data_IF_874950895673
#
_entry.id   IF_874950895673
#
_cell.length_a   1.000
_cell.length_b   1.000
_cell.length_c   1.000
_cell.angle_alpha   90.00
_cell.angle_beta   90.00
_cell.angle_gamma   90.00
#
_symmetry.space_group_name_H-M   'P 1'
#
loop_
_entity.id
_entity.type
_entity.pdbx_description
1 polymer ?
#
# COMPACT_ATOMS: atom_id res chain seq x y z
N UNK A 1 14.38 -10.10 36.56
CA UNK A 1 13.22 -11.14 36.08
C UNK A 1 13.82 -11.60 34.80
N UNK A 2 13.81 -12.71 34.83
CA UNK A 2 14.29 -13.96 33.35
C UNK A 2 12.80 -13.98 32.80
N UNK A 3 12.96 -13.17 31.22
CA UNK A 3 11.96 -13.98 30.77
C UNK A 3 11.73 -15.22 30.40
N UNK A 4 10.34 -15.27 30.31
CA UNK A 4 10.31 -17.06 29.47
C UNK A 4 10.76 -17.12 28.72
N UNK A 5 11.18 -18.35 28.09
CA UNK A 5 11.10 -18.94 26.76
C UNK A 5 9.97 -19.01 25.87
N UNK A 6 9.75 -18.01 24.78
CA UNK A 6 9.11 -18.33 23.85
C UNK A 6 8.92 -19.62 23.48
N UNK A 7 7.32 -20.54 23.45
CA UNK A 7 7.35 -21.36 22.94
C UNK A 7 7.23 -21.55 21.70
N UNK A 8 7.89 -22.60 21.18
CA UNK A 8 7.70 -22.66 19.63
C UNK A 8 6.30 -22.54 19.22
N UNK A 9 5.86 -21.98 18.13
CA UNK A 9 4.51 -22.28 18.22
C UNK A 9 4.37 -23.07 17.04
N UNK A 10 3.15 -23.66 16.80
CA UNK A 10 2.37 -24.19 16.49
C UNK A 10 2.93 -23.87 14.49
N UNK A 11 3.31 -24.50 13.84
CA UNK A 11 3.64 -23.70 12.35
C UNK A 11 2.81 -22.85 11.30
N UNK A 12 1.54 -22.44 12.00
CA UNK A 12 0.49 -21.91 11.52
C UNK A 12 0.72 -20.46 11.48
N UNK A 13 0.89 -20.12 10.65
CA UNK A 13 1.23 -18.24 10.20
C UNK A 13 0.25 -17.51 10.73
N UNK A 14 0.98 -17.06 11.88
CA UNK A 14 -0.41 -15.50 12.42
C UNK A 14 0.00 -14.82 11.90
N UNK A 15 -1.57 -14.03 11.60
CA UNK A 15 -1.56 -12.83 11.29
C UNK A 15 -1.05 -11.62 11.38
N UNK A 16 -0.16 -10.78 10.88
CA UNK A 16 0.15 -9.56 11.14
C UNK A 16 -0.68 -8.30 11.19
N UNK A 17 -0.54 -7.89 12.05
CA UNK A 17 -1.52 -6.32 12.23
C UNK A 17 -0.52 -5.39 11.51
N UNK A 18 -0.95 -4.99 9.98
CA UNK A 18 0.03 -3.27 10.13
C UNK A 18 -1.07 -2.44 9.69
N UNK A 19 -1.00 -1.17 10.52
CA UNK A 19 -1.49 0.18 10.54
C UNK A 19 -1.69 0.66 9.52
N UNK A 20 -2.51 2.31 8.88
CA UNK A 20 -2.46 2.56 8.52
C UNK A 20 -2.54 4.48 8.72
N UNK A 21 -1.62 4.89 8.73
CA UNK A 21 -1.57 6.50 8.03
C UNK A 21 -2.16 6.93 6.89
N UNK A 22 -3.62 7.47 6.90
CA UNK A 22 -3.86 8.12 5.35
C UNK A 22 -3.68 9.47 5.69
N UNK A 23 -2.79 10.04 4.96
CA UNK A 23 -2.70 11.48 4.60
C UNK A 23 -3.36 12.02 3.28
N UNK A 24 -4.43 13.09 4.00
CA UNK A 24 -5.20 14.11 3.07
C UNK A 24 -5.12 15.46 3.25
N UNK A 25 -4.14 16.12 2.70
CA UNK A 25 -4.38 17.40 2.65
C UNK A 25 -2.99 17.90 3.82
N UNK A 26 -1.77 17.10 4.04
CA UNK A 26 -1.11 17.12 4.89
C UNK A 26 -1.65 16.82 6.50
N UNK A 27 -2.65 16.18 6.64
CA UNK A 27 -3.11 15.84 7.95
C UNK A 27 -3.50 14.08 7.94
N UNK A 28 -3.34 13.61 8.92
CA UNK A 28 -4.13 12.16 9.23
C UNK A 28 -5.34 12.48 9.19
N UNK A 29 -6.16 11.43 8.56
CA UNK A 29 -7.24 11.55 8.07
C UNK A 29 -7.98 9.91 8.34
N UNK A 30 -8.89 9.79 8.83
CA UNK A 30 -10.12 8.27 8.84
C UNK A 30 -10.86 8.85 7.78
N UNK A 31 -10.93 8.58 6.43
CA UNK A 31 -11.70 9.14 5.22
C UNK A 31 -13.10 7.79 5.11
N UNK A 32 -14.21 8.16 5.03
CA UNK A 32 -15.02 7.06 4.60
C UNK A 32 -14.95 6.56 2.91
N UNK A 33 -14.66 5.53 2.86
CA UNK A 33 -14.39 4.91 1.01
C UNK A 33 -15.13 5.55 -0.03
N UNK A 34 -15.02 6.10 -0.83
CA UNK A 34 -15.58 6.32 -1.74
C UNK A 34 -16.44 7.92 -1.89
N UNK A 35 -15.42 8.29 -0.86
CA UNK A 35 -16.49 10.02 -0.89
C UNK A 35 -15.12 10.97 -0.94
N UNK A 36 -14.16 10.62 -1.45
CA UNK A 36 -12.66 11.54 -1.92
C UNK A 36 -12.75 11.72 -3.06
N UNK A 37 -12.99 12.94 -3.47
CA UNK A 37 -12.62 13.58 -4.57
C UNK A 37 -11.65 14.46 -4.46
N UNK A 38 -11.36 14.63 -6.43
CA UNK A 38 -10.05 15.22 -6.59
C UNK A 38 -10.87 16.91 -6.35
N UNK A 39 -9.72 18.00 -5.50
CA UNK A 39 -9.97 19.37 -5.24
C UNK A 39 -10.39 20.36 -6.64
N UNK A 40 -10.16 19.83 -7.78
CA UNK A 40 -10.28 20.35 -8.98
C UNK A 40 -11.73 20.67 -9.53
N UNK A 41 -12.72 20.59 -8.96
CA UNK A 41 -13.91 20.48 -9.13
C UNK A 41 -14.48 21.41 -8.14
N UNK A 42 -14.32 22.68 -9.35
CA UNK A 42 -14.18 24.08 -8.53
C UNK A 42 -15.86 24.30 -7.73
N UNK A 43 -16.81 23.40 -7.13
CA UNK A 43 -18.07 23.66 -6.88
C UNK A 43 -17.60 23.94 -5.28
N UNK A 44 -17.40 25.12 -4.52
CA UNK A 44 -17.50 25.81 -3.16
C UNK A 44 -18.58 25.74 -2.46
N UNK A 45 -19.38 25.14 -2.77
CA UNK A 45 -20.79 25.25 -2.05
C UNK A 45 -21.27 24.15 -1.04
N UNK A 46 -22.30 24.16 -0.01
CA UNK A 46 -22.82 22.79 0.74
C UNK A 46 -22.98 21.83 -0.37
N UNK A 47 -22.24 21.13 -0.77
CA UNK A 47 -22.28 19.78 -1.37
C UNK A 47 -22.49 18.36 -0.37
N UNK A 48 -23.72 17.71 -0.62
CA UNK A 48 -23.99 16.78 0.15
C UNK A 48 -23.24 15.32 -0.60
N UNK A 49 -22.28 15.83 -1.40
CA UNK A 49 -21.01 14.65 -1.65
C UNK A 49 -19.51 15.55 -0.89
N UNK A 50 -19.28 16.39 -0.32
CA UNK A 50 -18.23 16.33 0.35
C UNK A 50 -17.59 15.50 1.25
N UNK A 51 -16.49 15.47 1.09
CA UNK A 51 -15.29 14.43 1.66
C UNK A 51 -15.47 14.19 3.46
N UNK A 52 -16.29 12.79 3.68
CA UNK A 52 -17.25 12.53 4.78
C UNK A 52 -15.61 12.13 5.70
N UNK A 53 -15.51 12.70 6.81
CA UNK A 53 -14.44 11.99 7.41
C UNK A 53 -14.87 11.34 9.11
N UNK A 54 -14.51 10.18 9.18
CA UNK A 54 -14.77 9.32 10.65
C UNK A 54 -13.65 10.57 11.56
N UNK A 55 -12.68 10.62 11.33
CA UNK A 55 -11.58 11.19 11.61
C UNK A 55 -10.64 11.88 11.77
N UNK A 56 -10.80 13.34 12.27
CA UNK A 56 -9.10 14.03 11.84
C UNK A 56 -8.36 14.43 12.66
N UNK A 57 -7.08 13.59 12.84
CA UNK A 57 -6.20 13.63 13.98
C UNK A 57 -5.82 14.96 14.22
N UNK A 58 -5.46 15.09 15.47
CA UNK A 58 -4.64 16.53 16.14
C UNK A 58 -3.34 16.14 16.13
N UNK A 59 -3.05 15.09 15.80
CA UNK A 59 -1.41 15.00 16.15
C UNK A 59 -0.89 14.26 14.67
N UNK A 60 0.30 15.17 14.37
CA UNK A 60 1.44 15.01 13.06
C UNK A 60 1.52 13.72 13.09
N UNK A 61 1.64 12.85 11.68
CA UNK A 61 1.98 11.84 11.24
C UNK A 61 3.39 11.02 11.76
N UNK A 62 4.24 11.56 11.90
CA UNK A 62 5.57 11.46 12.94
C UNK A 62 4.98 10.59 13.92
N UNK A 63 4.05 11.18 14.78
CA UNK A 63 3.43 10.89 16.32
C UNK A 63 2.80 9.16 15.93
N UNK A 64 2.29 9.22 14.69
CA UNK A 64 1.38 7.79 14.62
C UNK A 64 2.85 6.94 14.33
N UNK A 65 3.81 7.48 13.83
CA UNK A 65 4.68 6.54 13.23
C UNK A 65 5.67 6.00 14.38
N UNK A 66 5.58 7.06 15.41
CA UNK A 66 6.70 6.87 16.52
C UNK A 66 6.12 5.98 17.50
N UNK A 67 4.39 6.25 17.37
CA UNK A 67 3.30 4.95 18.47
C UNK A 67 3.90 3.42 17.86
N UNK A 68 3.53 3.51 16.04
CA UNK A 68 3.92 2.17 15.41
C UNK A 68 5.16 1.54 15.91
N UNK A 69 6.41 2.66 15.99
CA UNK A 69 7.71 1.98 16.43
C UNK A 69 7.55 1.63 17.77
N UNK A 70 7.00 1.97 18.76
CA UNK A 70 6.91 1.68 20.29
C UNK A 70 6.37 0.27 20.16
N UNK A 71 5.40 -0.33 19.22
CA UNK A 71 4.86 -1.71 19.50
C UNK A 71 5.22 -2.30 18.41
N UNK A 72 6.14 -2.02 18.11
CA UNK A 72 6.40 -2.98 16.51
C UNK A 72 6.21 -3.33 15.62
N UNK A 73 5.10 -2.22 15.25
CA UNK A 73 4.07 -2.20 14.52
C UNK A 73 4.80 -2.29 12.73
N UNK A 74 5.26 -3.22 12.18
CA UNK A 74 6.80 -3.11 11.36
C UNK A 74 5.16 -3.66 10.10
N UNK A 75 5.65 -2.24 8.85
CA UNK A 75 5.38 -2.48 7.91
C UNK A 75 3.84 -2.36 7.83
N UNK A 76 3.36 -1.35 8.41
CA UNK A 76 2.45 0.08 8.58
C UNK A 76 2.51 1.01 7.08
N UNK A 77 1.33 0.66 6.62
CA UNK A 77 1.34 1.91 5.81
C UNK A 77 1.10 3.37 5.77
N UNK A 78 1.94 4.41 4.89
CA UNK A 78 1.58 5.90 4.62
C UNK A 78 1.13 5.94 3.67
N UNK A 79 -0.55 6.47 3.09
CA UNK A 79 -0.76 6.29 2.09
C UNK A 79 -1.29 8.00 1.82
N UNK A 80 -0.88 8.04 0.60
CA UNK A 80 -1.27 9.97 0.44
C UNK A 80 -2.40 9.61 -0.34
N UNK A 81 -3.41 10.63 0.23
CA UNK A 81 -4.58 10.42 -0.54
C UNK A 81 -4.69 11.78 -1.51
N UNK A 82 -4.48 11.90 -2.85
CA UNK A 82 -4.18 13.19 -3.33
C UNK A 82 -2.96 14.25 -3.38
N UNK A 83 -2.61 14.86 -3.71
CA UNK A 83 -1.39 15.81 -3.74
C UNK A 83 -1.84 16.80 -2.51
N UNK A 84 -0.19 17.32 -2.06
CA UNK A 84 0.09 18.03 -1.20
C UNK A 84 0.16 16.97 -0.02
N UNK A 85 0.69 16.08 0.49
CA UNK A 85 0.99 15.15 1.23
C UNK A 85 2.43 14.72 1.18
N UNK A 86 3.53 14.93 0.36
CA UNK A 86 4.42 14.62 0.33
C UNK A 86 5.63 15.02 1.88
N UNK A 87 5.46 15.96 2.35
CA UNK A 87 6.55 16.35 3.64
C UNK A 87 5.52 15.62 4.78
N UNK A 88 4.18 15.71 5.07
CA UNK A 88 3.69 14.91 6.06
C UNK A 88 3.99 13.33 5.81
N UNK A 89 4.57 12.67 4.60
CA UNK A 89 4.38 11.26 4.65
C UNK A 89 5.99 11.07 4.80
N UNK A 90 6.91 12.00 4.31
CA UNK A 90 8.50 12.33 4.68
C UNK A 90 8.43 11.83 6.19
N UNK A 91 8.10 12.98 6.70
CA UNK A 91 7.88 13.19 8.48
C UNK A 91 7.57 11.99 9.12
N UNK A 92 6.86 11.19 8.65
CA UNK A 92 6.21 9.60 9.28
C UNK A 92 7.66 8.99 8.77
N UNK A 93 7.90 8.82 7.78
CA UNK A 93 9.18 7.95 7.21
C UNK A 93 10.35 8.00 8.39
N UNK A 94 10.80 9.08 8.09
CA UNK A 94 11.80 9.33 8.81
C UNK A 94 12.04 9.44 10.45
N UNK A 95 10.67 9.21 10.80
CA UNK A 95 10.49 8.99 12.61
C UNK A 95 10.76 7.34 12.55
N UNK A 96 10.38 6.81 11.76
CA UNK A 96 10.98 5.43 11.84
C UNK A 96 11.38 4.52 10.57
N UNK A 97 12.38 5.23 10.36
CA UNK A 97 13.02 4.33 8.55
C UNK A 97 12.72 3.13 8.63
N UNK A 98 12.55 2.56 7.28
CA UNK A 98 12.69 1.03 6.90
C UNK A 98 11.99 0.41 7.65
N UNK A 99 10.81 0.77 7.98
CA UNK A 99 9.78 -0.13 8.90
C UNK A 99 8.52 0.22 8.22
N UNK A 100 7.91 1.20 7.95
CA UNK A 100 6.59 1.54 7.14
C UNK A 100 7.02 1.57 5.89
N UNK A 101 5.73 1.65 5.02
CA UNK A 101 5.45 1.22 3.25
C UNK A 101 4.51 2.49 2.92
N UNK A 102 4.97 2.90 1.62
CA UNK A 102 4.67 4.14 1.21
C UNK A 102 3.31 3.96 0.31
N UNK A 103 2.58 4.56 -0.26
CA UNK A 103 1.98 4.32 -1.06
C UNK A 103 1.18 5.95 -1.37
N UNK A 104 0.39 5.68 -2.68
CA UNK A 104 -0.36 6.98 -3.23
C UNK A 104 0.15 7.81 -4.21
N UNK A 105 0.03 7.76 -5.12
CA UNK A 105 1.06 8.40 -6.38
C UNK A 105 2.48 8.12 -6.77
N UNK A 106 2.89 6.78 -6.16
CA UNK A 106 3.70 5.97 -6.62
C UNK A 106 3.89 5.50 -8.13
N UNK A 107 4.84 6.18 -8.90
CA UNK A 107 5.41 5.44 -10.49
C UNK A 107 6.73 5.46 -10.43
N UNK A 108 7.06 5.00 -11.64
CA UNK A 108 9.00 4.84 -11.88
C UNK A 108 9.66 5.83 -10.95
N UNK A 109 9.73 7.36 -11.69
CA UNK A 109 10.68 8.22 -11.60
C UNK A 109 10.63 8.67 -9.74
N UNK A 110 9.69 7.99 -9.22
CA UNK A 110 9.44 8.93 -7.64
C UNK A 110 9.84 7.76 -7.32
N UNK A 111 9.71 6.38 -7.13
CA UNK A 111 9.76 5.52 -6.20
C UNK A 111 10.80 5.42 -5.50
N UNK A 112 12.29 5.11 -6.41
CA UNK A 112 13.45 5.50 -5.38
C UNK A 112 13.72 6.38 -4.41
N UNK A 113 13.42 7.61 -4.86
CA UNK A 113 12.95 8.70 -3.85
C UNK A 113 12.33 8.76 -2.22
N UNK A 114 11.56 7.69 -2.50
CA UNK A 114 10.18 7.34 -1.63
C UNK A 114 11.40 5.95 -0.69
N UNK A 115 11.93 5.49 -1.04
CA UNK A 115 13.19 4.04 -0.61
C UNK A 115 14.54 5.55 -0.20
N UNK A 116 15.03 6.06 -0.49
CA UNK A 116 15.61 7.05 -0.44
C UNK A 116 15.04 8.08 1.09
N UNK A 117 14.20 8.57 1.22
CA UNK A 117 13.62 9.15 1.96
C UNK A 117 13.17 8.18 3.43
N UNK A 118 13.30 6.56 3.45
CA UNK A 118 13.10 6.16 4.54
C UNK A 118 12.01 5.02 4.42
N UNK A 119 10.99 4.50 2.89
CA UNK A 119 10.35 4.00 3.23
C UNK A 119 10.94 2.73 3.12
N UNK A 120 10.38 1.54 3.79
CA UNK A 120 10.71 -0.09 3.78
C UNK A 120 10.61 -0.42 2.15
N UNK A 121 9.17 -0.16 1.74
CA UNK A 121 8.68 -0.38 0.34
C UNK A 121 7.71 0.53 -0.29
N UNK A 122 7.57 0.32 -1.11
CA UNK A 122 6.58 0.97 -1.92
C UNK A 122 5.73 0.72 -2.68
N UNK A 123 4.27 1.08 -2.20
CA UNK A 123 3.05 0.29 -2.57
C UNK A 123 2.32 0.79 -3.94
N UNK A 124 2.83 0.26 -5.27
CA UNK A 124 2.06 0.51 -6.51
C UNK A 124 0.52 0.51 -7.11
N UNK A 125 -0.43 1.34 -6.89
CA UNK A 125 -1.71 1.02 -7.48
C UNK A 125 -2.12 1.22 -9.26
N UNK A 126 -2.71 2.30 -9.67
CA UNK A 126 -2.99 3.24 -10.71
C UNK A 126 -2.34 2.97 -11.76
N UNK A 127 -0.54 3.61 -11.19
CA UNK A 127 0.68 3.31 -12.17
C UNK A 127 0.59 2.05 -13.26
N UNK A 128 0.11 1.01 -12.65
CA UNK A 128 -0.09 -0.37 -13.29
C UNK A 128 -1.07 -0.57 -14.15
N UNK A 129 -1.91 0.80 -14.24
CA UNK A 129 -3.30 0.24 -14.89
C UNK A 129 -3.26 1.45 -15.82
N UNK A 130 -2.75 1.41 -16.77
CA UNK A 130 -3.30 2.74 -17.70
C UNK A 130 -4.02 2.45 -18.80
N UNK A 131 -5.13 3.32 -18.84
CA UNK A 131 -6.24 2.72 -19.01
C UNK A 131 -7.25 1.73 -18.96
N UNK A 132 -6.80 1.70 -17.51
CA UNK A 132 -7.52 0.68 -16.96
C UNK A 132 -7.48 -0.60 -17.73
N UNK A 133 -6.07 -1.00 -17.86
CA UNK A 133 -5.15 -2.10 -18.61
C UNK A 133 -4.09 -2.82 -17.60
N UNK A 134 -3.83 -3.75 -17.28
CA UNK A 134 -2.65 -3.78 -16.61
C UNK A 134 -1.63 -3.92 -17.46
N UNK A 135 -0.46 -2.84 -17.01
CA UNK A 135 0.83 -3.30 -17.95
C UNK A 135 2.06 -4.12 -17.06
N UNK A 136 2.13 -5.21 -17.27
CA UNK A 136 3.24 -5.79 -17.13
C UNK A 136 4.89 -5.00 -17.36
N UNK A 137 4.77 -4.75 -18.41
CA UNK A 137 5.48 -3.57 -18.41
C UNK A 137 6.06 -2.56 -17.54
N UNK A 138 5.34 -1.62 -17.20
CA UNK A 138 5.23 -1.29 -16.05
C UNK A 138 5.50 -1.83 -14.52
N UNK A 139 5.33 -2.75 -14.70
CA UNK A 139 5.70 -3.86 -13.10
C UNK A 139 6.77 -4.43 -13.42
N UNK A 140 7.23 -4.63 -14.73
CA UNK A 140 8.87 -5.12 -14.21
C UNK A 140 10.02 -3.79 -14.31
N UNK A 141 9.41 -2.90 -15.24
CA UNK A 141 10.06 -1.67 -14.85
C UNK A 141 10.30 -1.04 -13.49
N UNK A 142 9.74 -1.26 -12.79
CA UNK A 142 9.66 -0.66 -11.12
C UNK A 142 10.38 -1.67 -10.33
N UNK A 143 10.24 -3.39 -10.71
CA UNK A 143 10.70 -4.58 -10.02
C UNK A 143 12.77 -4.18 -9.98
N UNK A 144 12.61 -3.90 -11.26
CA UNK A 144 14.48 -3.87 -12.01
C UNK A 144 14.40 -2.35 -11.29
N UNK A 145 13.68 -0.96 -10.66
CA UNK A 145 14.33 0.23 -10.52
C UNK A 145 14.44 -0.14 -9.01
N UNK A 146 13.33 -0.60 -8.22
CA UNK A 146 13.54 -0.62 -6.89
C UNK A 146 14.33 -2.07 -5.56
N UNK A 147 13.60 -3.41 -7.06
CA UNK A 147 13.88 -4.53 -6.18
C UNK A 147 12.41 -5.13 -6.02
N UNK A 148 12.17 -6.40 -6.06
CA UNK A 148 10.92 -7.34 -5.64
C UNK A 148 10.90 -6.86 -4.58
N UNK A 149 11.84 -7.06 -3.34
CA UNK A 149 11.35 -7.49 -2.12
C UNK A 149 11.01 -5.79 -1.42
N UNK A 150 10.83 -4.34 -2.19
CA UNK A 150 10.76 -3.40 -1.74
C UNK A 150 9.31 -3.03 -2.92
N UNK A 151 8.87 -4.14 -3.90
CA UNK A 151 7.33 -3.60 -4.19
C UNK A 151 6.18 -3.90 -3.62
N UNK A 152 5.20 -3.34 -3.58
CA UNK A 152 4.22 -3.55 -2.96
C UNK A 152 3.45 -3.49 -4.17
N UNK A 153 2.56 -4.58 -4.39
CA UNK A 153 1.10 -4.05 -5.70
C UNK A 153 0.22 -4.27 -5.03
N UNK A 154 -1.02 -3.14 -4.58
CA UNK A 154 -2.07 -2.85 -4.29
C UNK A 154 -2.89 -3.37 -5.31
N UNK A 155 -3.81 -3.92 -5.12
CA UNK A 155 -5.15 -4.06 -5.95
C UNK A 155 -6.14 -4.29 -5.27
N UNK A 156 -7.39 -3.04 -5.44
CA UNK A 156 -8.55 -3.26 -5.28
C UNK A 156 -9.63 -3.92 -5.79
N UNK A 157 -10.51 -4.93 -5.66
CA UNK A 157 -11.22 -5.38 -6.33
C UNK A 157 -12.94 -5.24 -6.39
N UNK A 158 -13.57 -5.16 -7.19
CA UNK A 158 -14.99 -5.06 -7.16
C UNK A 158 -15.99 -6.47 -7.84
N UNK A 159 -16.80 -7.06 -6.98
CA UNK A 159 -17.85 -8.23 -7.51
C UNK A 159 -18.25 -8.15 -8.55
N UNK A 160 -18.20 -9.26 -9.59
CA UNK A 160 -19.42 -9.02 -10.74
C UNK A 160 -19.87 -9.95 -11.12
N UNK A 161 -21.01 -10.54 -10.18
CA UNK A 161 -21.21 -11.76 -10.73
C UNK A 161 -20.76 -12.48 -9.91
N UNK A 162 -20.14 -14.15 -9.94
CA UNK A 162 -19.40 -15.15 -9.23
C UNK A 162 -17.42 -14.74 -9.31
N UNK A 163 -17.57 -13.29 -9.87
CA UNK A 163 -16.14 -13.09 -10.60
C UNK A 163 -15.41 -12.18 -9.71
N UNK A 164 -14.16 -11.71 -8.99
CA UNK A 164 -13.50 -10.20 -8.70
C UNK A 164 -12.75 -9.82 -9.86
N UNK A 165 -12.78 -8.49 -10.17
CA UNK A 165 -12.31 -7.80 -11.64
C UNK A 165 -11.53 -6.28 -10.43
N UNK A 166 -10.44 -6.42 -11.03
CA UNK A 166 -9.94 -5.55 -10.22
C UNK A 166 -10.24 -3.78 -10.54
N UNK A 167 -10.30 -3.21 -9.77
CA UNK A 167 -11.18 -2.00 -10.13
C UNK A 167 -10.05 -1.01 -10.07
N UNK A 168 -9.69 0.65 -10.60
CA UNK A 168 -8.95 1.81 -10.46
C UNK A 168 -10.25 2.76 -9.84
N UNK A 169 -10.21 3.99 -9.66
CA UNK A 169 -10.76 5.12 -9.68
C UNK A 169 -11.48 5.21 -8.94
N UNK A 170 -10.97 4.76 -7.64
CA UNK A 170 -11.87 4.36 -6.57
C UNK A 170 -13.12 3.93 -6.33
N UNK A 171 -12.30 2.26 -6.91
CA UNK A 171 -13.34 1.28 -7.14
C UNK A 171 -14.54 1.20 -8.28
N UNK A 172 -14.57 2.90 -9.30
CA UNK A 172 -15.86 3.15 -10.16
C UNK A 172 -15.25 2.25 -11.11
N UNK A 173 -13.91 2.23 -12.10
CA UNK A 173 -13.46 2.20 -13.55
C UNK A 173 -13.08 0.26 -12.99
N UNK A 174 -13.63 -0.27 -13.76
CA UNK A 174 -13.36 -1.66 -13.84
C UNK A 174 -12.39 -2.01 -14.93
N UNK A 175 -11.30 -2.74 -14.66
CA UNK A 175 -10.04 -3.01 -15.44
C UNK A 175 -10.29 -4.49 -16.55
N UNK A 176 -9.05 -4.63 -17.06
CA UNK A 176 -9.25 -6.31 -17.99
C UNK A 176 -8.80 -7.08 -17.08
N UNK A 177 -8.50 -7.20 -15.82
CA UNK A 177 -8.05 -8.01 -14.68
C UNK A 177 -8.75 -8.65 -14.22
N UNK A 178 -8.64 -10.31 -13.82
CA UNK A 178 -10.10 -10.58 -13.30
C UNK A 178 -8.59 -11.55 -11.78
N UNK A 179 -9.48 -11.57 -10.60
CA UNK A 179 -8.55 -12.31 -9.68
C UNK A 179 -8.94 -13.21 -9.60
N UNK A 180 -7.92 -14.47 -9.97
CA UNK A 180 -8.45 -15.71 -10.00
C UNK A 180 -7.56 -16.74 -9.08
N UNK A 181 -8.31 -17.74 -8.41
CA UNK A 181 -7.62 -18.74 -7.42
C UNK A 181 -6.50 -19.35 -8.21
N UNK A 182 -5.88 -19.27 -9.32
CA UNK A 182 -5.06 -20.38 -9.78
C UNK A 182 -4.10 -18.90 -9.67
N UNK A 183 -4.15 -17.58 -10.19
CA UNK A 183 -3.05 -16.60 -9.82
C UNK A 183 -2.30 -16.99 -8.99
N UNK A 184 -2.77 -17.21 -7.67
CA UNK A 184 -1.46 -17.30 -6.54
C UNK A 184 -1.10 -19.35 -6.80
N UNK A 185 -1.51 -19.74 -7.24
CA UNK A 185 -0.94 -21.45 -7.40
C UNK A 185 0.60 -21.28 -8.31
N UNK A 186 0.76 -20.39 -9.17
CA UNK A 186 1.68 -20.62 -10.16
C UNK A 186 2.71 -19.97 -9.58
N UNK A 187 2.47 -18.88 -8.92
CA UNK A 187 3.99 -18.38 -7.90
C UNK A 187 4.49 -19.47 -7.01
N UNK A 188 3.69 -20.16 -6.35
CA UNK A 188 4.13 -21.05 -5.04
C UNK A 188 4.73 -22.46 -5.77
N UNK A 189 4.36 -22.77 -7.20
CA UNK A 189 4.88 -23.76 -7.87
C UNK A 189 5.87 -23.38 -8.52
N UNK A 190 5.97 -21.95 -9.05
CA UNK A 190 7.93 -21.66 -9.70
C UNK A 190 8.86 -21.15 -8.73
N UNK A 191 8.17 -20.83 -7.22
CA UNK A 191 9.17 -20.89 -6.19
C UNK A 191 9.75 -22.18 -6.10
N UNK A 192 8.90 -23.68 -5.51
CA UNK A 192 9.29 -24.71 -5.42
C UNK A 192 10.11 -25.13 -6.20
N UNK A 193 9.99 -25.02 -7.71
CA UNK A 193 10.76 -25.41 -8.88
C UNK A 193 12.28 -24.80 -9.01
N UNK A 194 12.19 -23.43 -8.24
CA UNK A 194 13.22 -22.91 -8.19
C UNK A 194 14.46 -22.96 -6.89
N UNK A 195 13.62 -23.29 -5.90
CA UNK A 195 14.24 -23.52 -4.55
C UNK A 195 14.72 -25.66 -5.02
N UNK A 196 14.17 -26.18 -5.85
CA UNK A 196 14.55 -27.37 -6.09
C UNK A 196 15.91 -27.75 -7.02
N UNK A 197 16.08 -26.46 -7.76
CA UNK A 197 16.96 -26.63 -8.98
C UNK A 197 18.02 -26.17 -8.09
N UNK A 198 18.16 -25.25 -6.99
CA UNK A 198 18.77 -24.92 -6.41
C UNK A 198 19.41 -25.77 -5.51
N UNK A 199 18.71 -26.75 -5.05
CA UNK A 199 19.08 -28.33 -4.21
C UNK A 199 20.27 -29.54 -4.66
N UNK A 200 19.64 -29.29 -6.19
CA UNK A 200 20.33 -30.33 -7.07
C UNK A 200 22.33 -30.03 -7.19
N UNK A 201 22.30 -28.51 -7.26
CA UNK A 201 23.87 -28.31 -7.71
C UNK A 201 24.85 -28.25 -6.32
#
# INVERSE_FOLDING_TARGET
MIAAPMQEGDGRRRSVFRPCIDLHNGTVKQIVGGTLRDAQDGSGGDDPHALTTNFVATHPPSYYAKLYARHNLRGGHVIKLGPGNDEAAASALQEWPNHLQIGGGIHLDNAVSWIERGAEKVIVTSYLFPECRFSLERLLALEKRVGRDRLVVDISCRRRGSEWIVAMNRWQDLTDMRVSKGAYKRDREREREADNESQSL
#
